data_IF_550630698490
#
_entry.id   IF_550630698490
#
_cell.length_a   1.000
_cell.length_b   1.000
_cell.length_c   1.000
_cell.angle_alpha   90.00
_cell.angle_beta   90.00
_cell.angle_gamma   90.00
#
_symmetry.space_group_name_H-M   'P 1'
#
loop_
_entity.id
_entity.type
_entity.pdbx_description
1 polymer ?
#
# COMPACT_ATOMS: atom_id res chain seq x y z
N UNK A 1 9.71 -15.19 0.62
CA UNK A 1 9.62 -13.66 1.00
C UNK A 1 10.09 -13.19 -0.62
N UNK A 2 9.51 -12.22 -1.07
CA UNK A 2 9.57 -11.76 -2.41
C UNK A 2 9.45 -10.14 -2.32
N UNK A 3 9.80 -9.36 -3.55
CA UNK A 3 9.82 -8.05 -3.31
C UNK A 3 8.66 -7.67 -4.11
N UNK A 4 7.58 -6.75 -3.88
CA UNK A 4 7.04 -6.02 -5.19
C UNK A 4 6.73 -4.77 -5.32
N UNK A 5 6.86 -4.26 -6.29
CA UNK A 5 6.48 -2.80 -6.47
C UNK A 5 4.92 -2.60 -6.67
N UNK A 6 4.67 -1.77 -5.91
CA UNK A 6 3.18 -1.05 -6.00
C UNK A 6 3.18 0.37 -7.03
N UNK A 7 2.09 0.24 -7.54
CA UNK A 7 1.87 1.65 -8.59
C UNK A 7 0.95 2.25 -8.71
N UNK A 8 -0.50 1.08 -7.84
CA UNK A 8 -2.28 1.66 -8.01
C UNK A 8 -2.52 1.43 -6.87
N UNK A 9 -3.39 2.31 -6.70
CA UNK A 9 -4.11 1.48 -5.65
C UNK A 9 -5.82 2.17 -6.14
N UNK A 10 -6.91 0.83 -4.85
CA UNK A 10 -7.65 0.71 -5.80
C UNK A 10 -8.70 1.85 -4.03
N UNK A 11 -9.41 2.77 -4.61
CA UNK A 11 -10.24 3.69 -3.16
C UNK A 11 -11.30 2.50 -2.44
N UNK A 12 -12.04 2.51 -1.52
CA UNK A 12 -13.01 2.05 -1.24
C UNK A 12 -14.22 3.20 -1.06
N UNK A 13 -15.22 2.61 -2.16
CA UNK A 13 -16.00 3.82 -3.11
C UNK A 13 -17.14 4.00 -1.41
N UNK A 14 -17.20 3.58 -0.67
CA UNK A 14 -18.17 3.95 0.45
C UNK A 14 -17.82 3.87 2.01
N UNK A 15 -16.28 4.15 2.15
CA UNK A 15 -15.56 4.69 3.64
C UNK A 15 -15.36 6.08 3.41
N UNK A 16 -16.19 6.76 4.30
CA UNK A 16 -15.20 8.30 4.64
C UNK A 16 -13.98 8.19 5.89
N UNK A 17 -13.46 6.80 6.22
CA UNK A 17 -11.93 7.08 6.95
C UNK A 17 -10.92 7.40 5.36
N UNK A 18 -11.51 6.85 4.03
CA UNK A 18 -10.68 7.07 3.39
C UNK A 18 -9.69 5.38 3.28
N UNK A 19 -10.48 4.49 3.21
CA UNK A 19 -10.05 3.29 2.95
C UNK A 19 -9.66 2.99 1.71
N UNK A 20 -8.58 1.82 1.72
CA UNK A 20 -8.13 1.23 0.55
C UNK A 20 -8.76 0.26 0.54
N UNK A 21 -9.46 -0.39 -0.76
CA UNK A 21 -9.79 -1.66 -0.88
C UNK A 21 -8.64 -2.78 -1.51
N UNK A 22 -7.17 -2.45 -1.92
CA UNK A 22 -6.36 -2.73 -2.40
C UNK A 22 -5.36 -2.36 -2.75
N UNK A 23 -4.54 -2.61 -3.02
CA UNK A 23 -3.04 -2.31 -3.79
C UNK A 23 -2.70 -3.23 -5.24
N UNK A 24 -2.31 -2.58 -6.31
CA UNK A 24 -1.48 -3.18 -7.25
C UNK A 24 -0.26 -2.75 -7.60
N UNK A 25 0.14 -3.29 -8.48
CA UNK A 25 1.71 -3.46 -8.80
C UNK A 25 1.92 -4.02 -10.01
N UNK A 26 3.10 -4.00 -10.41
CA UNK A 26 3.81 -4.24 -11.66
C UNK A 26 4.98 -5.66 -10.68
N UNK A 27 4.95 -6.75 -10.57
CA UNK A 27 6.33 -7.90 -10.61
C UNK A 27 6.23 -8.51 -11.90
N UNK A 28 6.47 -9.65 -11.67
CA UNK A 28 7.03 -10.50 -13.07
C UNK A 28 5.83 -10.39 -13.89
N UNK A 29 4.76 -10.36 -13.17
CA UNK A 29 3.34 -10.23 -14.13
C UNK A 29 2.60 -8.72 -12.98
N UNK A 30 1.71 -8.48 -14.07
CA UNK A 30 0.13 -7.33 -13.22
C UNK A 30 -0.39 -7.97 -12.04
N UNK A 31 -0.32 -7.29 -10.78
CA UNK A 31 -0.98 -7.87 -10.00
C UNK A 31 -1.93 -7.16 -9.16
N UNK A 32 -2.98 -7.56 -8.30
CA UNK A 32 -3.56 -6.78 -7.70
C UNK A 32 -3.90 -8.18 -6.21
N UNK A 33 -4.23 -6.81 -5.20
CA UNK A 33 -4.28 -7.76 -3.86
C UNK A 33 -5.39 -6.61 -2.75
N UNK A 34 -6.00 -7.50 -1.90
CA UNK A 34 -6.60 -6.77 -1.32
C UNK A 34 -6.41 -5.99 -0.05
N UNK A 35 -6.53 -5.18 0.96
CA UNK A 35 -5.73 -4.64 2.05
C UNK A 35 -5.64 -5.91 2.87
N UNK A 36 -6.38 -6.83 3.54
CA UNK A 36 -6.36 -7.39 4.57
C UNK A 36 -5.24 -9.01 3.93
N UNK A 37 -5.38 -9.19 2.72
CA UNK A 37 -4.74 -9.91 1.88
C UNK A 37 -3.40 -9.24 1.92
N UNK A 38 -2.89 -8.21 1.80
CA UNK A 38 -1.45 -7.46 1.57
C UNK A 38 -1.26 -7.61 3.16
N UNK A 39 -2.00 -7.06 4.05
CA UNK A 39 -1.79 -7.46 5.70
C UNK A 39 -0.75 -8.47 5.80
N UNK A 40 -1.30 -9.45 5.73
CA UNK A 40 -1.33 -10.92 6.12
C UNK A 40 0.14 -11.50 4.79
N UNK A 41 0.48 -10.64 3.94
CA UNK A 41 1.22 -11.05 3.20
C UNK A 41 2.64 -10.54 4.17
N UNK A 42 2.14 -8.98 4.13
CA UNK A 42 3.49 -8.40 4.67
C UNK A 42 3.74 -9.32 6.56
N UNK A 43 3.07 -9.40 6.45
CA UNK A 43 3.30 -9.93 8.14
C UNK A 43 3.85 -11.64 7.95
N UNK A 44 3.85 -12.07 7.16
CA UNK A 44 4.09 -13.46 6.67
C UNK A 44 5.64 -13.16 6.04
N UNK A 45 5.99 -11.88 5.56
CA UNK A 45 7.54 -11.26 5.56
C UNK A 45 7.86 -10.91 3.99
N UNK A 46 6.70 -10.84 3.00
CA UNK A 46 7.09 -10.37 2.01
C UNK A 46 7.10 -8.54 1.73
N UNK A 47 7.46 -8.43 0.71
CA UNK A 47 7.71 -7.07 1.32
C UNK A 47 7.21 -5.87 0.07
N UNK A 48 6.35 -4.97 0.43
CA UNK A 48 6.27 -3.89 -0.75
C UNK A 48 6.90 -2.79 -1.04
N UNK A 49 6.82 -2.34 -1.82
CA UNK A 49 7.52 -0.76 -1.59
C UNK A 49 6.59 0.13 -3.15
N UNK A 50 6.97 1.56 -3.02
CA UNK A 50 6.18 2.02 -3.81
C UNK A 50 7.57 3.66 -4.28
N UNK A 51 7.51 4.21 -5.04
CA UNK A 51 7.75 5.55 -5.41
C UNK A 51 6.68 6.88 -5.05
N UNK A 52 7.36 7.62 -4.31
CA UNK A 52 6.85 8.43 -3.22
C UNK A 52 7.02 9.77 -4.97
N UNK A 53 6.20 10.72 -4.28
CA UNK A 53 6.23 12.49 -5.56
C UNK A 53 7.52 12.31 -6.20
N UNK A 54 8.24 12.60 -4.89
CA UNK A 54 9.77 13.23 -5.37
C UNK A 54 10.36 12.00 -6.34
N UNK A 55 10.21 10.67 -6.31
CA UNK A 55 11.00 9.24 -6.98
C UNK A 55 11.64 8.36 -6.19
N UNK A 56 11.77 8.71 -4.50
CA UNK A 56 12.22 7.76 -3.79
C UNK A 56 11.50 6.59 -3.80
N UNK A 57 11.89 5.54 -3.38
CA UNK A 57 11.67 4.13 -2.87
C UNK A 57 11.33 4.08 -1.72
N UNK A 58 9.76 4.16 -1.05
CA UNK A 58 9.39 3.87 0.20
C UNK A 58 8.54 2.62 -0.03
N UNK A 59 9.19 1.99 1.44
CA UNK A 59 8.18 0.46 1.92
C UNK A 59 7.07 0.90 2.29
N UNK A 60 5.91 -0.21 2.59
CA UNK A 60 4.65 -0.18 2.61
C UNK A 60 4.78 -1.00 4.29
N UNK A 61 4.26 -0.25 5.48
CA UNK A 61 4.10 -0.79 6.70
C UNK A 61 2.98 -1.01 7.26
N UNK A 62 2.38 -2.28 7.93
CA UNK A 62 1.43 -2.03 8.07
C UNK A 62 1.37 -1.48 10.10
N UNK A 63 0.27 -1.09 9.73
CA UNK A 63 -0.03 -0.23 11.16
C UNK A 63 -1.30 -0.65 12.02
N UNK A 64 -1.47 -0.23 13.32
CA UNK A 64 -2.68 -0.48 14.05
C UNK A 64 -3.07 1.01 14.35
N UNK A 65 -4.64 1.19 14.36
CA UNK A 65 -5.07 2.36 14.89
C UNK A 65 -6.73 1.67 15.63
N UNK A 66 -6.88 2.10 16.88
CA UNK A 66 -8.27 1.34 17.46
C UNK A 66 -8.42 0.51 17.42
N UNK A 67 -7.19 -0.64 17.19
CA UNK A 67 -8.00 -2.24 16.79
C UNK A 67 -7.66 -2.65 15.61
N UNK A 68 -7.80 -1.43 14.52
CA UNK A 68 -7.73 -1.83 13.29
C UNK A 68 -6.46 -1.81 12.52
N UNK A 69 -5.64 -2.60 11.76
CA UNK A 69 -4.75 -2.58 10.43
C UNK A 69 -5.06 -1.89 9.89
N UNK A 70 -4.12 -1.25 9.36
CA UNK A 70 -4.32 -0.94 7.81
C UNK A 70 -3.03 -0.53 7.24
N UNK A 71 -2.69 0.29 6.26
CA UNK A 71 -1.71 0.22 5.52
C UNK A 71 -1.20 1.64 5.21
N UNK A 72 0.25 1.26 5.30
CA UNK A 72 0.85 3.12 4.87
C UNK A 72 2.61 2.74 4.39
N UNK A 73 2.80 3.93 3.67
CA UNK A 73 4.31 4.27 3.61
C UNK A 73 5.17 4.47 5.21
N UNK A 74 6.29 3.89 5.22
CA UNK A 74 7.08 4.58 6.04
C UNK A 74 6.99 6.14 5.65
N UNK A 75 7.30 6.38 6.84
CA UNK A 75 6.84 7.91 7.12
C UNK A 75 8.36 8.39 7.48
N UNK A 76 8.71 9.20 6.28
CA UNK A 76 10.38 9.74 6.81
C UNK A 76 10.07 10.94 7.27
N UNK A 77 8.96 11.61 8.23
CA UNK A 77 8.84 12.52 9.38
C UNK A 77 8.27 13.65 8.52
N UNK A 78 8.05 13.62 7.30
CA UNK A 78 7.82 14.64 6.71
C UNK A 78 6.52 14.34 5.80
N UNK A 79 5.96 13.69 5.10
CA UNK A 79 5.13 13.43 4.01
C UNK A 79 3.73 13.03 4.28
N UNK A 80 2.79 13.20 3.84
CA UNK A 80 1.29 12.14 4.04
C UNK A 80 1.21 10.68 3.21
N UNK A 81 0.49 9.84 3.42
CA UNK A 81 0.41 8.51 3.07
C UNK A 81 0.64 8.57 1.63
N UNK A 82 1.40 8.64 0.70
CA UNK A 82 2.20 8.25 -0.11
C UNK A 82 1.08 7.09 -1.26
N UNK A 83 0.15 6.27 -0.41
CA UNK A 83 -0.43 5.57 -0.86
C UNK A 83 -1.61 5.61 -1.69
N UNK A 84 -2.00 6.81 -1.22
CA UNK A 84 -3.45 7.60 -1.77
C UNK A 84 -2.84 8.74 -3.02
N UNK A 85 -1.62 9.03 -3.11
CA UNK A 85 -1.31 9.55 -4.27
C UNK A 85 -1.26 8.82 -5.69
N UNK A 86 -1.07 7.34 -5.50
CA UNK A 86 -0.56 6.43 -6.59
C UNK A 86 -2.16 6.56 -7.39
N UNK A 87 -1.74 6.46 -8.87
CA UNK A 87 -3.13 6.46 -9.55
C UNK A 87 -3.83 5.43 -8.98
N UNK A 88 -5.21 5.38 -9.62
CA UNK A 88 -5.96 4.38 -9.58
C UNK A 88 -5.65 2.89 -10.49
N UNK A 89 -6.00 1.56 -9.67
CA UNK A 89 -5.88 0.40 -10.42
C UNK A 89 -6.65 0.30 -11.88
N UNK A 90 -6.48 -0.06 -13.13
CA UNK A 90 -7.42 -0.51 -13.95
C UNK A 90 -8.21 -1.06 -13.77
#
# INVERSE_FOLDING_TARGET
MDTFQVNCHKPDNDDPDRRLQGLGGKGKTQWYRGIDMLIELIESGDKFWTTDEKGKSVWIEVHSRNGRKYLKTESDGIEPNNLLALPHCP
#
